data_IF_387622552174
#
_entry.id   IF_387622552174
#
_cell.length_a   1.000
_cell.length_b   1.000
_cell.length_c   1.000
_cell.angle_alpha   90.00
_cell.angle_beta   90.00
_cell.angle_gamma   90.00
#
_symmetry.space_group_name_H-M   'P 1'
#
loop_
_entity.id
_entity.type
_entity.pdbx_description
1 polymer ?
#
# COMPACT_ATOMS: atom_id res chain seq x y z
N UNK A 1 14.27 -25.35 12.77
CA UNK A 1 14.81 -23.89 12.19
C UNK A 1 14.74 -23.18 13.81
N UNK A 2 15.17 -23.24 14.64
CA UNK A 2 14.85 -22.24 16.06
C UNK A 2 14.53 -20.75 15.25
N UNK A 3 13.44 -20.24 15.44
CA UNK A 3 13.20 -18.88 14.95
C UNK A 3 13.32 -18.08 16.12
N UNK A 4 13.96 -16.71 15.51
CA UNK A 4 14.24 -15.99 16.55
C UNK A 4 12.69 -15.00 17.06
N UNK A 5 11.98 -14.97 18.28
CA UNK A 5 10.90 -13.81 18.52
C UNK A 5 10.59 -12.80 17.75
N UNK A 6 11.53 -12.15 17.24
CA UNK A 6 11.59 -10.62 16.43
C UNK A 6 11.90 -11.00 14.91
N UNK A 7 12.12 -11.93 14.68
CA UNK A 7 12.63 -12.08 13.56
C UNK A 7 11.74 -11.69 12.17
N UNK A 8 10.16 -12.03 12.52
CA UNK A 8 9.49 -10.87 11.50
C UNK A 8 9.19 -9.24 11.34
N UNK A 9 9.29 -8.96 12.54
CA UNK A 9 9.68 -7.59 12.60
C UNK A 9 10.83 -7.03 12.03
N UNK A 10 11.82 -7.33 12.28
CA UNK A 10 13.04 -7.19 11.57
C UNK A 10 13.36 -7.44 10.30
N UNK A 11 12.47 -8.28 9.93
CA UNK A 11 12.60 -8.90 8.18
C UNK A 11 11.50 -8.19 7.78
N UNK A 12 10.32 -8.22 7.85
CA UNK A 12 9.19 -7.84 7.23
C UNK A 12 8.69 -6.27 7.67
N UNK A 13 8.88 -6.02 9.01
CA UNK A 13 8.57 -4.62 9.44
C UNK A 13 9.29 -3.30 9.09
N UNK A 14 10.90 -4.13 8.78
CA UNK A 14 11.98 -2.29 8.94
C UNK A 14 11.93 -1.53 8.39
N UNK A 15 11.11 -1.87 6.77
CA UNK A 15 10.92 -0.86 5.47
C UNK A 15 9.99 -0.67 5.25
N UNK A 16 9.55 0.49 4.45
CA UNK A 16 8.52 1.08 4.19
C UNK A 16 8.52 1.29 2.68
N UNK A 17 7.26 0.64 1.55
CA UNK A 17 6.86 0.93 0.22
C UNK A 17 5.64 1.70 -0.02
N UNK A 18 4.27 0.54 0.04
CA UNK A 18 3.31 1.80 -0.42
C UNK A 18 2.78 2.44 0.88
N UNK A 19 3.00 2.00 2.33
CA UNK A 19 2.55 2.77 3.30
C UNK A 19 3.63 3.69 4.25
N UNK A 20 3.61 4.17 5.22
CA UNK A 20 4.74 5.17 5.73
C UNK A 20 4.75 3.95 7.05
N UNK A 21 5.79 4.41 7.54
CA UNK A 21 5.75 3.34 8.46
C UNK A 21 5.20 3.38 10.01
N UNK A 22 5.21 4.37 10.38
CA UNK A 22 3.93 4.95 11.66
C UNK A 22 2.57 4.25 11.26
N UNK A 23 2.48 3.83 10.05
CA UNK A 23 0.94 3.63 10.30
C UNK A 23 0.97 1.78 9.67
N UNK A 24 2.09 0.91 10.26
CA UNK A 24 2.37 -0.27 10.32
C UNK A 24 2.11 -1.22 11.85
N UNK A 25 1.31 -2.07 11.89
CA UNK A 25 1.41 -2.47 13.67
C UNK A 25 2.54 -3.34 13.10
N UNK A 26 3.42 -3.69 13.90
CA UNK A 26 4.18 -4.87 14.59
C UNK A 26 3.07 -5.73 15.04
N UNK A 27 4.10 -7.29 14.80
CA UNK A 27 3.77 -8.49 15.68
C UNK A 27 4.80 -9.23 15.57
N UNK A 28 4.49 -10.07 17.04
CA UNK A 28 5.71 -11.38 16.94
C UNK A 28 5.21 -12.37 16.41
N UNK A 29 5.69 -13.27 16.15
CA UNK A 29 5.47 -14.69 15.96
C UNK A 29 6.37 -15.14 16.28
N UNK A 30 6.42 -16.34 17.22
CA UNK A 30 6.91 -17.37 17.37
C UNK A 30 7.78 -18.32 16.17
N UNK A 31 8.81 -19.04 16.42
CA UNK A 31 9.20 -19.92 14.90
C UNK A 31 8.72 -19.33 13.88
N UNK A 32 8.43 -18.20 12.94
CA UNK A 32 8.77 -17.85 12.01
C UNK A 32 9.97 -17.86 10.97
N UNK A 33 9.68 -18.64 10.03
CA UNK A 33 10.62 -18.35 8.64
C UNK A 33 10.46 -17.94 7.28
N UNK A 34 11.32 -16.53 7.45
CA UNK A 34 11.06 -15.70 5.73
C UNK A 34 11.20 -16.75 4.84
N UNK A 35 9.62 -16.80 4.25
CA UNK A 35 9.29 -17.65 2.71
C UNK A 35 9.70 -19.09 2.69
N UNK A 36 8.97 -19.98 3.75
CA UNK A 36 9.44 -21.34 3.98
C UNK A 36 7.68 -21.55 4.08
N UNK A 37 7.14 -21.81 3.14
CA UNK A 37 5.60 -22.22 2.84
C UNK A 37 5.75 -23.11 3.80
N UNK A 38 4.62 -23.08 4.45
CA UNK A 38 3.39 -24.06 5.11
C UNK A 38 3.23 -25.60 4.79
N UNK A 39 2.89 -25.59 3.37
CA UNK A 39 2.73 -26.54 2.71
C UNK A 39 3.48 -26.88 1.33
N UNK A 40 3.96 -28.14 0.78
CA UNK A 40 5.13 -28.46 -0.69
C UNK A 40 4.20 -27.57 -1.25
N UNK A 41 4.65 -26.59 -2.41
CA UNK A 41 4.33 -26.17 -3.55
C UNK A 41 4.64 -27.30 -4.85
N UNK A 42 3.68 -27.28 -5.77
CA UNK A 42 3.83 -28.44 -6.73
C UNK A 42 4.03 -27.47 -8.00
N UNK A 43 4.58 -26.44 -8.18
CA UNK A 43 3.97 -26.10 -9.76
C UNK A 43 5.48 -26.28 -10.51
N UNK A 44 5.37 -26.01 -11.85
CA UNK A 44 6.31 -26.05 -12.75
C UNK A 44 6.07 -25.43 -13.82
N UNK A 45 7.22 -24.91 -15.12
CA UNK A 45 6.91 -24.72 -16.16
C UNK A 45 6.60 -26.01 -17.27
N UNK A 46 5.30 -25.66 -17.71
CA UNK A 46 4.99 -26.62 -19.19
C UNK A 46 6.23 -26.94 -20.20
N UNK A 47 6.85 -25.42 -21.14
CA UNK A 47 7.88 -25.62 -21.15
C UNK A 47 9.29 -26.30 -21.22
N UNK A 48 10.05 -25.89 -19.93
CA UNK A 48 11.05 -26.46 -19.35
C UNK A 48 11.06 -28.33 -19.45
N UNK A 49 9.50 -28.49 -18.74
CA UNK A 49 9.07 -29.91 -18.83
C UNK A 49 8.98 -31.28 -20.13
N UNK A 50 8.43 -29.70 -21.11
CA UNK A 50 8.24 -30.60 -22.69
C UNK A 50 9.98 -30.54 -23.14
N UNK A 51 11.18 -29.85 -22.56
CA UNK A 51 12.00 -29.77 -23.37
C UNK A 51 12.99 -31.49 -22.89
N UNK A 52 13.18 -32.19 -24.03
CA UNK A 52 13.89 -33.61 -23.40
C UNK A 52 14.99 -33.57 -22.93
N UNK A 53 15.79 -32.31 -23.75
CA UNK A 53 17.25 -32.59 -22.84
C UNK A 53 17.46 -31.67 -21.39
N UNK A 54 16.42 -30.90 -21.02
CA UNK A 54 17.29 -30.37 -19.68
C UNK A 54 15.58 -30.78 -18.90
N UNK A 55 14.89 -31.39 -18.59
CA UNK A 55 14.13 -32.00 -17.79
C UNK A 55 13.99 -31.57 -16.49
N UNK A 56 14.41 -30.69 -16.00
CA UNK A 56 14.76 -29.92 -14.35
C UNK A 56 13.44 -29.31 -13.53
N UNK A 57 13.35 -29.49 -12.67
CA UNK A 57 12.25 -29.12 -11.90
C UNK A 57 13.28 -28.12 -11.01
N UNK A 58 12.91 -26.99 -11.35
CA UNK A 58 13.98 -25.86 -10.35
C UNK A 58 12.97 -25.30 -8.82
N UNK A 59 14.24 -25.60 -8.05
CA UNK A 59 14.12 -25.67 -5.86
C UNK A 59 13.31 -23.77 -6.30
N UNK A 60 13.86 -23.25 -7.17
CA UNK A 60 12.63 -21.68 -7.24
C UNK A 60 10.99 -22.02 -7.06
N UNK A 61 10.78 -22.47 -8.08
CA UNK A 61 9.47 -22.62 -8.01
C UNK A 61 8.84 -23.81 -6.95
N UNK A 62 9.13 -23.87 -5.96
CA UNK A 62 9.05 -24.52 -4.91
C UNK A 62 8.52 -23.45 -3.70
N UNK A 63 8.97 -22.28 -3.86
CA UNK A 63 8.66 -21.12 -3.02
C UNK A 63 8.01 -20.20 -3.42
N UNK A 64 6.89 -19.40 -2.66
CA UNK A 64 6.01 -18.59 -3.16
C UNK A 64 6.95 -17.33 -3.20
N UNK A 65 7.90 -17.08 -4.56
CA UNK A 65 8.38 -15.96 -4.29
C UNK A 65 8.16 -15.38 -6.22
N UNK A 66 7.95 -16.58 -7.12
CA UNK A 66 7.64 -16.33 -8.52
C UNK A 66 6.04 -16.85 -8.90
N UNK A 67 5.62 -16.02 -9.74
CA UNK A 67 4.48 -16.48 -10.43
C UNK A 67 4.66 -17.48 -11.83
N UNK A 68 6.01 -17.14 -12.46
CA UNK A 68 6.27 -17.34 -13.90
C UNK A 68 7.44 -18.01 -13.98
N UNK A 69 8.22 -18.89 -15.27
CA UNK A 69 9.35 -18.95 -15.82
C UNK A 69 10.30 -18.08 -15.85
N UNK A 70 11.49 -17.92 -15.07
CA UNK A 70 12.15 -17.05 -15.49
C UNK A 70 12.86 -17.22 -16.83
N UNK A 71 12.84 -18.60 -17.72
CA UNK A 71 13.61 -18.37 -19.08
C UNK A 71 12.40 -18.14 -20.09
N UNK A 72 11.29 -18.49 -19.62
CA UNK A 72 9.97 -18.52 -20.67
C UNK A 72 8.93 -17.46 -20.68
N UNK A 73 9.16 -16.82 -19.66
CA UNK A 73 7.98 -15.89 -19.23
C UNK A 73 7.05 -16.31 -19.17
N UNK A 74 6.17 -17.81 -19.05
CA UNK A 74 4.99 -18.23 -18.76
C UNK A 74 4.47 -19.01 -17.77
N UNK A 75 3.59 -18.48 -16.82
CA UNK A 75 2.90 -19.03 -15.58
C UNK A 75 2.73 -20.33 -15.54
N UNK A 76 3.78 -20.70 -14.10
CA UNK A 76 4.26 -22.04 -13.34
C UNK A 76 2.28 -22.57 -13.65
N UNK A 77 2.61 -24.14 -13.98
CA UNK A 77 1.49 -24.74 -14.02
C UNK A 77 1.83 -25.72 -12.42
N UNK A 78 0.41 -25.72 -12.25
CA UNK A 78 0.15 -27.29 -11.07
C UNK A 78 0.01 -28.67 -11.57
N UNK A 79 1.47 -29.05 -10.80
CA UNK A 79 1.58 -30.50 -11.09
C UNK A 79 1.37 -31.70 -10.02
N UNK A 80 0.71 -32.73 -10.08
CA UNK A 80 0.93 -33.89 -9.41
C UNK A 80 2.29 -35.03 -9.56
N UNK A 81 2.74 -34.85 -8.20
CA UNK A 81 3.94 -35.65 -7.65
C UNK A 81 4.74 -35.16 -7.21
N UNK A 82 6.25 -36.09 -6.89
CA UNK A 82 6.91 -36.25 -5.47
C UNK A 82 8.27 -35.35 -5.97
N UNK A 83 8.62 -34.91 -4.90
CA UNK A 83 9.82 -33.52 -4.84
C UNK A 83 10.68 -34.34 -6.24
N UNK A 84 10.89 -33.67 -6.99
CA UNK A 84 12.08 -33.69 -8.26
C UNK A 84 11.20 -34.63 -9.64
N UNK A 85 9.75 -34.73 -9.50
CA UNK A 85 9.69 -36.39 -10.53
C UNK A 85 7.89 -35.49 -10.74
N UNK A 86 7.76 -35.28 -11.95
CA UNK A 86 6.24 -35.02 -12.57
C UNK A 86 5.57 -36.39 -12.86
N UNK A 87 4.45 -36.59 -12.36
CA UNK A 87 3.62 -37.41 -12.77
C UNK A 87 2.45 -37.27 -13.54
N UNK A 88 2.12 -35.80 -13.55
CA UNK A 88 0.86 -35.63 -14.41
C UNK A 88 0.65 -33.75 -13.61
N UNK A 89 0.17 -33.35 -15.06
CA UNK A 89 -0.25 -32.10 -14.80
C UNK A 89 -1.61 -31.91 -13.91
N UNK A 90 -1.92 -31.09 -13.04
CA UNK A 90 -3.46 -31.35 -12.38
C UNK A 90 -4.48 -30.36 -13.21
N UNK A 91 -4.03 -29.27 -14.33
CA UNK A 91 -4.90 -28.82 -15.40
C UNK A 91 -4.60 -29.97 -16.93
N UNK A 92 -5.45 -30.38 -17.87
CA UNK A 92 -5.35 -30.80 -19.40
C UNK A 92 -4.95 -30.11 -20.18
N UNK A 93 -5.11 -28.90 -19.74
CA UNK A 93 -4.85 -27.79 -20.97
C UNK A 93 -3.34 -26.93 -19.83
N UNK A 94 -2.22 -27.60 -20.66
CA UNK A 94 -0.60 -27.26 -20.75
C UNK A 94 -0.23 -26.46 -21.28
N UNK A 95 -1.10 -25.50 -22.04
CA UNK A 95 -0.62 -24.38 -22.84
C UNK A 95 0.34 -23.15 -22.68
N UNK A 96 1.14 -22.93 -22.78
CA UNK A 96 1.54 -21.79 -21.95
C UNK A 96 0.78 -20.61 -22.20
N UNK A 97 0.69 -20.08 -21.31
CA UNK A 97 -0.05 -18.52 -20.82
C UNK A 97 1.01 -17.73 -20.34
N UNK A 98 0.76 -17.14 -21.26
CA UNK A 98 2.11 -15.76 -20.73
C UNK A 98 1.36 -15.03 -19.66
N UNK A 99 2.67 -14.24 -19.05
CA UNK A 99 2.41 -13.71 -17.96
C UNK A 99 1.96 -12.00 -18.49
N UNK A 100 1.27 -11.52 -17.65
CA UNK A 100 1.84 -9.53 -17.65
C UNK A 100 3.41 -8.99 -17.65
N UNK A 101 3.62 -8.16 -18.19
CA UNK A 101 4.88 -7.56 -18.10
C UNK A 101 5.09 -7.34 -16.66
N UNK A 102 4.22 -6.78 -15.83
CA UNK A 102 4.73 -6.31 -14.15
C UNK A 102 4.78 -7.89 -13.59
N UNK A 103 4.50 -8.88 -13.86
CA UNK A 103 4.54 -10.21 -13.51
C UNK A 103 5.62 -10.52 -13.86
N UNK A 104 6.43 -10.64 -15.05
CA UNK A 104 7.35 -11.22 -15.79
C UNK A 104 8.64 -9.67 -14.82
N UNK A 105 8.65 -8.75 -14.90
CA UNK A 105 9.56 -7.80 -14.60
C UNK A 105 9.80 -8.14 -13.20
N UNK A 106 9.00 -8.28 -12.36
CA UNK A 106 8.80 -8.84 -10.56
C UNK A 106 9.84 -10.04 -10.76
N UNK A 107 9.27 -11.25 -11.11
CA UNK A 107 9.75 -12.47 -11.60
C UNK A 107 11.58 -12.20 -12.24
N UNK A 108 11.29 -11.64 -12.99
CA UNK A 108 13.18 -11.44 -13.21
C UNK A 108 13.99 -11.36 -12.65
N UNK A 109 13.75 -10.07 -12.16
CA UNK A 109 14.25 -9.36 -10.69
C UNK A 109 14.36 -10.62 -9.50
N UNK A 110 13.40 -11.27 -9.04
CA UNK A 110 13.72 -12.06 -8.02
C UNK A 110 14.21 -13.41 -8.92
N UNK A 111 14.66 -13.53 -10.28
CA UNK A 111 15.70 -14.64 -10.50
C UNK A 111 16.71 -14.24 -10.66
N UNK A 112 17.00 -12.86 -10.74
CA UNK A 112 18.24 -11.81 -10.56
C UNK A 112 19.04 -12.55 -9.54
N UNK A 113 18.08 -12.30 -8.38
CA UNK A 113 18.46 -11.57 -7.19
C UNK A 113 18.93 -13.28 -6.21
N UNK A 114 17.92 -14.70 -7.18
CA UNK A 114 18.46 -15.94 -6.61
C UNK A 114 19.83 -16.44 -7.21
N UNK A 115 20.15 -15.67 -8.57
CA UNK A 115 20.61 -15.86 -9.27
C UNK A 115 22.69 -15.60 -9.48
N UNK A 116 21.99 -14.38 -9.02
CA UNK A 116 23.75 -13.63 -9.15
C UNK A 116 23.80 -12.38 -7.81
N UNK A 117 22.91 -12.79 -6.98
CA UNK A 117 22.70 -12.01 -5.17
C UNK A 117 22.48 -10.51 -5.38
N UNK A 118 22.11 -9.62 -6.45
CA UNK A 118 21.80 -8.74 -6.25
C UNK A 118 20.60 -8.61 -7.41
N UNK A 119 19.94 -7.33 -7.19
CA UNK A 119 18.59 -6.97 -8.27
C UNK A 119 19.31 -5.23 -8.54
N UNK A 120 19.01 -4.99 -10.36
CA UNK A 120 18.24 -4.07 -10.97
C UNK A 120 17.61 -3.19 -10.68
N UNK A 121 17.19 -2.36 -10.14
CA UNK A 121 16.25 -1.60 -10.11
C UNK A 121 16.28 -0.12 -10.53
N UNK A 122 15.70 0.48 -10.70
CA UNK A 122 15.94 2.25 -11.68
C UNK A 122 16.91 2.72 -10.80
N UNK A 123 16.33 3.08 -9.82
CA UNK A 123 17.81 3.99 -8.69
C UNK A 123 18.67 3.50 -8.81
N UNK A 124 19.11 1.98 -8.24
CA UNK A 124 20.65 1.49 -7.95
C UNK A 124 20.12 0.11 -8.34
N UNK A 125 21.56 -0.54 -8.18
CA UNK A 125 21.71 -2.22 -7.61
C UNK A 125 21.44 -1.99 -6.04
N UNK A 126 20.78 -2.88 -5.97
CA UNK A 126 20.66 -3.70 -4.45
C UNK A 126 21.02 -5.04 -4.04
N UNK A 127 21.27 -5.29 -2.88
CA UNK A 127 21.30 -6.61 -2.61
C UNK A 127 20.35 -7.06 -2.72
N UNK A 128 20.54 -8.91 -2.74
CA UNK A 128 19.24 -9.87 -3.04
C UNK A 128 18.73 -9.96 -1.69
N UNK A 129 19.39 -9.86 -0.72
CA UNK A 129 18.42 -9.57 0.71
C UNK A 129 17.62 -8.66 1.40
N UNK A 130 18.09 -7.27 0.62
CA UNK A 130 17.17 -6.48 0.46
C UNK A 130 15.89 -6.68 -0.59
N UNK A 131 16.19 -7.04 -1.49
CA UNK A 131 15.17 -7.36 -2.40
C UNK A 131 13.92 -8.51 -1.64
N UNK A 132 14.27 -9.40 -0.56
CA UNK A 132 13.40 -10.10 -0.60
C UNK A 132 12.34 -9.67 1.07
N UNK A 133 13.12 -8.63 1.53
CA UNK A 133 13.00 -7.94 2.93
C UNK A 133 12.10 -6.54 1.59
N UNK A 134 12.00 -6.12 0.64
CA UNK A 134 11.29 -5.85 0.30
C UNK A 134 9.92 -5.76 -0.44
N UNK A 135 9.90 -7.23 -1.05
CA UNK A 135 8.90 -7.83 -1.46
C UNK A 135 8.22 -8.46 -0.42
N UNK A 136 8.56 -8.98 0.79
CA UNK A 136 8.39 -9.29 2.26
C UNK A 136 6.73 -8.34 2.44
N UNK A 137 7.90 -7.00 2.74
CA UNK A 137 7.43 -5.56 3.13
C UNK A 137 6.00 -5.66 1.84
N UNK A 138 6.03 -5.48 0.92
CA UNK A 138 4.95 -4.86 0.15
C UNK A 138 3.96 -6.17 0.43
N UNK A 139 3.86 -7.19 0.35
CA UNK A 139 3.24 -8.63 0.91
C UNK A 139 2.41 -8.12 1.96
N UNK A 140 2.67 -7.59 3.26
CA UNK A 140 2.55 -6.80 4.40
C UNK A 140 1.41 -5.76 4.53
N UNK A 141 2.38 -4.59 3.46
CA UNK A 141 1.33 -3.94 3.46
C UNK A 141 -0.04 -4.01 2.80
N UNK A 142 0.15 -4.75 1.26
CA UNK A 142 -1.53 -5.32 0.30
C UNK A 142 -2.15 -6.09 1.36
N UNK A 143 -1.67 -6.62 2.51
CA UNK A 143 -2.66 -7.68 3.56
C UNK A 143 -2.62 -6.47 4.79
N UNK A 144 -2.83 -5.19 4.71
CA UNK A 144 -3.65 -4.40 5.75
C UNK A 144 -4.93 -3.56 5.40
N UNK A 145 -5.30 -3.68 5.98
CA UNK A 145 -7.00 -3.31 5.96
C UNK A 145 -7.17 -1.66 6.04
N UNK A 146 -7.67 -1.60 4.83
CA UNK A 146 -7.86 -0.42 4.35
C UNK A 146 -8.17 0.84 5.57
N UNK A 147 -9.33 0.71 6.48
CA UNK A 147 -9.02 1.57 7.71
C UNK A 147 -7.85 2.19 8.45
N UNK A 148 -6.71 1.24 8.41
CA UNK A 148 -5.61 1.44 8.71
C UNK A 148 -4.40 2.31 7.79
N UNK A 149 -5.17 2.40 6.73
CA UNK A 149 -3.92 2.57 5.64
C UNK A 149 -4.25 4.08 4.93
N UNK A 150 -5.22 5.05 6.21
CA UNK A 150 -5.18 6.24 5.95
C UNK A 150 -5.80 6.80 4.57
N UNK A 151 -4.65 8.14 4.39
CA UNK A 151 -4.67 8.96 3.33
C UNK A 151 -4.20 7.76 1.95
N UNK A 152 -3.60 6.64 1.93
CA UNK A 152 -3.11 5.64 1.59
C UNK A 152 -3.79 4.52 0.70
N UNK A 153 -5.27 4.72 1.53
CA UNK A 153 -6.24 3.66 1.23
C UNK A 153 -6.72 3.54 0.19
N UNK A 154 -6.54 4.73 -0.82
CA UNK A 154 -7.33 4.65 -2.22
C UNK A 154 -6.10 4.27 -3.19
N UNK A 155 -5.19 4.34 -2.81
CA UNK A 155 -4.05 3.60 -3.60
C UNK A 155 -3.62 2.20 -3.25
N UNK A 156 -3.74 1.49 -1.90
CA UNK A 156 -4.43 0.17 -2.00
C UNK A 156 -5.39 -0.35 -2.84
N UNK A 157 -6.54 -0.21 -2.85
CA UNK A 157 -7.50 0.10 -3.44
C UNK A 157 -7.34 -0.53 -4.48
N UNK A 158 -6.95 0.32 -5.09
CA UNK A 158 -6.82 1.06 -6.87
C UNK A 158 -5.51 -0.38 -6.77
N UNK A 159 -4.46 -0.87 -6.48
CA UNK A 159 -3.59 -1.69 -6.38
C UNK A 159 -4.42 -3.18 -6.72
N UNK A 160 -5.36 -3.91 -5.70
CA UNK A 160 -5.91 -4.49 -6.09
C UNK A 160 -7.21 -4.74 -6.90
N UNK A 161 -7.79 -3.55 -7.35
CA UNK A 161 -8.62 -3.40 -8.82
C UNK A 161 -7.80 -3.68 -10.07
N UNK A 162 -6.46 -3.62 -10.00
CA UNK A 162 -5.94 -3.57 -11.21
C UNK A 162 -5.59 -4.76 -11.20
N UNK A 163 -4.89 -5.60 -10.48
CA UNK A 163 -4.86 -6.83 -10.40
C UNK A 163 -5.98 -8.24 -10.91
N UNK A 164 -7.24 -7.34 -10.27
CA UNK A 164 -8.39 -7.94 -10.53
C UNK A 164 -9.64 -9.22 -9.37
N UNK A 165 -7.98 -8.94 -8.09
CA UNK A 165 -8.72 -9.53 -6.94
C UNK A 165 -9.22 -8.67 -6.21
N UNK A 166 -9.77 -9.45 -5.06
CA UNK A 166 -10.69 -8.92 -3.79
C UNK A 166 -9.51 -8.37 -2.91
N UNK A 167 -10.19 -7.47 -1.85
CA UNK A 167 -9.27 -6.79 -1.16
C UNK A 167 -7.98 -8.01 -0.76
N UNK A 168 -7.29 -7.47 0.15
CA UNK A 168 -6.20 -8.77 0.86
C UNK A 168 -6.37 -10.34 0.06
N UNK A 169 -6.88 -10.53 -1.29
CA UNK A 169 -7.09 -11.70 -1.61
C UNK A 169 -8.43 -12.40 -1.09
N UNK A 170 -9.51 -11.84 -0.66
CA UNK A 170 -10.56 -12.34 0.02
C UNK A 170 -10.08 -12.33 1.76
N UNK A 171 -8.95 -12.08 2.20
CA UNK A 171 -8.30 -12.44 3.77
C UNK A 171 -9.70 -11.36 4.39
N UNK A 172 -9.63 -12.05 5.44
CA UNK A 172 -10.66 -11.47 6.65
C UNK A 172 -9.62 -11.38 8.09
N UNK A 173 -9.11 -11.95 8.16
CA UNK A 173 -7.83 -12.00 9.21
C UNK A 173 -6.33 -12.13 8.69
N UNK A 174 -5.48 -11.35 9.19
CA UNK A 174 -4.01 -11.09 8.95
C UNK A 174 -3.52 -12.27 9.49
N UNK A 175 -2.47 -13.22 8.69
CA UNK A 175 -2.18 -14.09 8.79
C UNK A 175 -0.11 -13.73 8.14
N UNK A 176 0.57 -14.65 8.88
CA UNK A 176 2.37 -14.11 7.68
C UNK A 176 2.02 -14.68 6.37
N UNK A 177 2.59 -14.13 5.70
CA UNK A 177 2.12 -14.77 3.90
C UNK A 177 2.78 -16.60 3.93
N UNK A 178 3.84 -16.93 4.71
CA UNK A 178 4.31 -17.90 4.56
C UNK A 178 3.13 -19.39 4.90
N UNK A 179 1.59 -18.46 5.69
CA UNK A 179 0.87 -19.68 5.84
C UNK A 179 -0.23 -19.83 5.52
N UNK A 180 -0.70 -18.33 4.35
CA UNK A 180 -1.19 -18.69 3.94
C UNK A 180 -1.87 -19.66 2.54
N UNK A 181 -3.11 -19.82 2.55
CA UNK A 181 -2.96 -21.00 1.36
C UNK A 181 -2.67 -20.33 -0.12
N UNK A 182 -2.22 -21.28 -0.67
CA UNK A 182 -1.23 -20.91 -1.77
C UNK A 182 -1.78 -20.20 -2.92
N UNK A 183 -3.02 -20.41 -3.71
CA UNK A 183 -4.06 -19.16 -3.81
C UNK A 183 -3.48 -17.99 -4.16
N UNK A 184 -4.17 -17.73 -2.31
CA UNK A 184 -4.05 -16.50 -1.68
C UNK A 184 -2.33 -16.14 -1.96
N UNK A 185 -1.48 -16.85 -1.61
CA UNK A 185 -0.38 -16.39 -1.91
C UNK A 185 0.08 -15.90 -2.91
N UNK A 186 -0.21 -16.55 -4.31
CA UNK A 186 -0.06 -16.46 -5.60
C UNK A 186 -1.01 -15.00 -6.21
N UNK A 187 -2.08 -14.52 -5.48
CA UNK A 187 -3.19 -13.60 -5.98
C UNK A 187 -1.94 -12.18 -5.15
N UNK A 188 -1.48 -12.59 -3.89
CA UNK A 188 -1.12 -11.12 -2.82
C UNK A 188 0.23 -10.99 -4.23
N UNK A 189 1.01 -12.13 -4.75
CA UNK A 189 2.66 -11.92 -5.44
C UNK A 189 2.06 -10.85 -7.08
N UNK A 190 0.76 -11.08 -7.46
CA UNK A 190 -0.08 -10.30 -8.16
C UNK A 190 -0.02 -8.96 -8.00
N UNK A 191 -0.63 -8.71 -7.02
CA UNK A 191 -0.73 -7.46 -6.62
C UNK A 191 0.36 -6.95 -5.79
N UNK A 192 1.61 -7.56 -5.84
CA UNK A 192 2.66 -7.32 -5.61
C UNK A 192 3.49 -6.80 -6.44
N UNK A 193 3.28 -7.32 -7.87
CA UNK A 193 3.91 -6.95 -9.25
C UNK A 193 2.94 -5.86 -9.60
N UNK A 194 2.22 -5.78 -9.84
CA UNK A 194 0.59 -4.47 -9.88
C UNK A 194 1.56 -3.59 -9.13
N UNK A 195 1.87 -3.43 -7.97
CA UNK A 195 1.83 -2.49 -6.83
C UNK A 195 3.50 -2.07 -7.20
N UNK A 196 4.68 -2.56 -7.90
CA UNK A 196 5.70 -2.32 -8.58
C UNK A 196 5.56 -1.31 -9.75
N UNK A 197 4.81 -2.30 -10.28
CA UNK A 197 4.64 -1.58 -11.85
C UNK A 197 4.03 -0.62 -11.62
N UNK A 198 3.02 0.17 -10.74
CA UNK A 198 2.26 1.05 -11.17
C UNK A 198 3.32 2.38 -10.36
N UNK A 199 4.34 2.03 -9.60
CA UNK A 199 5.43 2.97 -8.89
C UNK A 199 6.28 3.43 -9.57
N UNK A 200 6.87 2.21 -10.78
CA UNK A 200 7.92 2.65 -11.22
C UNK A 200 7.15 3.44 -12.79
N UNK A 201 5.88 3.30 -13.17
CA UNK A 201 4.88 3.89 -14.01
C UNK A 201 4.64 5.08 -13.60
N UNK A 202 4.74 6.03 -12.02
CA UNK A 202 4.45 7.27 -11.68
C UNK A 202 3.05 6.98 -11.09
N UNK A 203 2.49 6.24 -11.73
CA UNK A 203 0.58 6.34 -11.57
C UNK A 203 0.89 6.44 -10.10
N UNK A 204 1.11 5.39 -9.40
CA UNK A 204 0.68 5.72 -7.79
C UNK A 204 1.62 6.54 -7.01
N UNK A 205 1.46 6.96 -6.32
CA UNK A 205 2.48 8.24 -5.45
C UNK A 205 2.61 7.12 -3.67
N UNK A 206 3.34 6.71 -3.64
CA UNK A 206 3.80 6.03 -2.65
C UNK A 206 4.62 6.44 -1.32
N UNK A 207 3.49 6.60 0.08
CA UNK A 207 4.11 6.71 1.33
C UNK A 207 5.16 6.22 1.82
N UNK A 208 6.26 5.06 1.50
CA UNK A 208 7.06 4.67 1.86
C UNK A 208 8.64 5.17 1.43
N UNK A 209 9.32 5.03 2.60
CA UNK A 209 11.15 5.34 2.19
C UNK A 209 11.24 4.60 0.94
N UNK A 210 11.06 3.35 1.04
CA UNK A 210 11.94 2.72 0.43
C UNK A 210 11.62 2.74 -1.26
N UNK A 211 9.94 3.28 -1.23
CA UNK A 211 9.58 3.17 -2.99
C UNK A 211 10.77 4.09 -3.87
N UNK A 212 11.30 4.50 -3.14
CA UNK A 212 12.49 5.74 -3.96
C UNK A 212 13.15 4.76 -4.72
N UNK A 213 13.08 3.52 -4.70
CA UNK A 213 14.55 2.45 -5.20
C UNK A 213 13.39 1.98 -6.60
N UNK A 214 12.35 2.22 -6.65
CA UNK A 214 11.27 1.80 -7.74
C UNK A 214 11.31 2.73 -8.62
N UNK A 215 11.81 3.93 -8.03
CA UNK A 215 11.98 5.50 -9.28
C UNK A 215 13.12 5.73 -9.62
N UNK A 216 13.25 6.12 -11.00
CA UNK A 216 15.18 6.31 -11.68
C UNK A 216 15.23 7.58 -10.26
N UNK A 217 17.03 7.88 -10.23
CA UNK A 217 17.49 8.82 -9.75
C UNK A 217 16.84 10.09 -10.19
N UNK A 218 16.83 10.68 -8.88
CA UNK A 218 16.25 12.34 -9.72
C UNK A 218 17.37 13.03 -10.49
N UNK A 219 17.22 13.06 -11.63
CA UNK A 219 18.25 14.07 -12.71
C UNK A 219 18.30 15.38 -11.80
N UNK A 220 18.77 15.59 -10.74
CA UNK A 220 20.02 16.38 -9.87
C UNK A 220 20.56 17.18 -11.19
N UNK A 221 20.62 18.33 -11.25
CA UNK A 221 21.52 19.33 -13.04
C UNK A 221 22.75 19.03 -12.10
N UNK A 222 23.51 18.32 -13.04
CA UNK A 222 25.42 18.65 -12.48
C UNK A 222 25.65 19.96 -11.89
N UNK A 223 25.86 20.54 -10.84
CA UNK A 223 25.83 21.39 -10.20
C UNK A 223 27.38 21.82 -10.05
N UNK A 224 28.37 22.48 -10.78
CA UNK A 224 29.49 22.65 -10.83
C UNK A 224 29.85 23.42 -9.72
N UNK A 225 30.10 22.17 -8.30
CA UNK A 225 30.63 22.43 -7.06
C UNK A 225 29.89 23.97 -6.24
N UNK A 226 28.94 24.68 -6.80
CA UNK A 226 28.42 25.91 -5.87
C UNK A 226 27.07 24.74 -5.74
N UNK A 227 26.63 25.29 -4.30
CA UNK A 227 25.67 25.05 -3.67
C UNK A 227 24.50 24.99 -4.67
N UNK A 228 23.42 24.04 -4.71
CA UNK A 228 22.08 24.03 -5.57
C UNK A 228 21.71 24.43 -4.31
N UNK A 229 21.24 25.63 -4.14
CA UNK A 229 20.22 26.02 -3.73
C UNK A 229 19.02 25.09 -4.42
N UNK A 230 18.56 24.04 -3.60
CA UNK A 230 17.14 23.05 -3.84
C UNK A 230 16.25 24.90 -3.65
N UNK A 231 16.01 25.22 -4.69
CA UNK A 231 14.42 25.74 -4.40
C UNK A 231 13.63 24.22 -3.81
N UNK A 232 13.88 24.10 -2.36
CA UNK A 232 12.60 23.54 -2.08
C UNK A 232 11.18 24.44 -2.54
N UNK A 233 10.65 24.23 -3.08
CA UNK A 233 9.46 24.47 -3.25
C UNK A 233 8.73 24.56 -1.74
N UNK A 234 9.32 25.75 -1.26
CA UNK A 234 9.00 26.31 0.46
C UNK A 234 7.39 25.46 0.89
N UNK A 235 7.72 25.24 1.84
CA UNK A 235 6.64 24.01 2.27
C UNK A 235 5.67 24.78 2.17
N UNK A 236 4.70 24.91 1.72
CA UNK A 236 3.48 25.60 1.74
C UNK A 236 3.24 25.34 3.26
N UNK A 237 3.36 26.67 3.70
CA UNK A 237 3.06 26.61 4.98
C UNK A 237 1.17 26.59 5.85
N UNK A 238 1.29 25.19 5.76
CA UNK A 238 -0.41 25.06 5.68
C UNK A 238 -1.05 25.58 6.87
N UNK A 239 0.18 26.11 7.76
CA UNK A 239 -0.90 26.84 9.05
C UNK A 239 -1.01 28.35 8.38
N UNK A 240 0.11 29.01 7.83
CA UNK A 240 -0.50 30.33 6.85
C UNK A 240 -1.41 30.41 6.26
N UNK A 241 -2.06 29.31 5.14
CA UNK A 241 -2.93 29.33 4.20
C UNK A 241 -4.02 28.73 5.00
N UNK A 242 -4.12 28.12 6.66
CA UNK A 242 -5.40 27.81 6.78
C UNK A 242 -5.24 29.30 7.73
N UNK A 243 -4.45 30.15 8.53
CA UNK A 243 -4.57 31.09 9.13
C UNK A 243 -5.35 32.24 7.91
N UNK A 244 -4.57 32.57 6.81
CA UNK A 244 -5.58 33.28 5.72
C UNK A 244 -6.61 33.10 4.99
N UNK A 245 -7.49 31.68 5.75
CA UNK A 245 -8.91 31.14 4.96
C UNK A 245 -9.38 31.72 6.48
N UNK A 246 -8.82 31.30 7.81
CA UNK A 246 -9.63 31.56 8.77
C UNK A 246 -10.03 33.16 8.67
N UNK A 247 -9.12 34.28 8.60
CA UNK A 247 -9.18 35.22 7.90
C UNK A 247 -10.31 35.94 7.47
N UNK A 248 -10.10 35.47 5.82
CA UNK A 248 -10.71 35.10 5.10
C UNK A 248 -12.60 35.02 5.39
N UNK A 249 -12.48 33.70 5.93
CA UNK A 249 -13.71 33.03 6.74
C UNK A 249 -14.29 34.62 7.61
N UNK A 250 -13.71 34.89 8.65
CA UNK A 250 -13.83 35.95 9.46
C UNK A 250 -14.48 37.31 8.65
N UNK A 251 -13.39 38.07 7.86
CA UNK A 251 -14.23 38.82 6.77
C UNK A 251 -15.34 38.44 5.74
N UNK A 252 -15.41 37.56 5.51
CA UNK A 252 -16.62 36.99 4.72
C UNK A 252 -18.21 37.03 5.64
N UNK A 253 -17.97 36.28 7.11
CA UNK A 253 -18.91 35.87 8.04
C UNK A 253 -19.74 37.89 8.45
N UNK A 254 -18.68 38.53 8.69
CA UNK A 254 -18.96 40.02 8.73
C UNK A 254 -20.41 40.60 7.69
N UNK A 255 -20.75 39.63 6.64
CA UNK A 255 -21.31 39.84 5.38
C UNK A 255 -22.16 38.88 4.91
N UNK A 256 -21.96 37.94 5.22
CA UNK A 256 -22.53 36.54 4.58
C UNK A 256 -23.42 35.31 6.44
N UNK A 257 -24.19 35.79 6.72
CA UNK A 257 -25.07 34.89 7.39
C UNK A 257 -24.90 33.49 7.42
N UNK A 258 -24.48 32.38 6.53
CA UNK A 258 -23.92 31.12 6.07
C UNK A 258 -22.65 30.93 6.60
N UNK A 259 -21.92 31.58 5.81
CA UNK A 259 -20.39 31.56 6.29
C UNK A 259 -19.92 31.88 8.41
N UNK A 260 -20.85 33.17 8.65
CA UNK A 260 -20.80 33.26 10.04
C UNK A 260 -21.56 32.30 10.85
N UNK A 261 -22.33 31.33 10.51
CA UNK A 261 -22.94 30.17 11.35
C UNK A 261 -22.10 29.20 11.03
N UNK A 262 -21.47 29.04 9.94
CA UNK A 262 -20.62 27.85 9.93
C UNK A 262 -19.51 28.05 10.75
N UNK A 263 -18.66 29.39 10.68
CA UNK A 263 -17.65 29.47 11.45
C UNK A 263 -17.65 29.51 12.88
N UNK A 264 -18.86 29.60 13.57
CA UNK A 264 -19.62 29.68 14.87
C UNK A 264 -19.61 28.06 15.16
N UNK A 265 -19.90 27.67 14.26
CA UNK A 265 -20.33 26.02 14.58
C UNK A 265 -18.94 25.70 14.87
N UNK A 266 -17.73 25.60 14.03
CA UNK A 266 -16.42 25.57 14.36
C UNK A 266 -16.08 25.70 15.37
N UNK A 267 -16.03 27.09 16.18
CA UNK A 267 -15.53 27.36 17.09
C UNK A 267 -16.35 26.74 18.29
N UNK A 268 -17.40 26.60 18.31
CA UNK A 268 -18.18 26.07 19.60
C UNK A 268 -18.11 24.67 19.15
N UNK A 269 -17.06 24.24 18.48
CA UNK A 269 -16.71 22.50 18.76
C UNK A 269 -16.36 21.73 20.40
N UNK A 270 -17.14 21.21 20.68
CA UNK A 270 -16.71 20.48 22.15
C UNK A 270 -16.88 21.58 23.38
N UNK A 271 -17.86 22.49 22.91
CA UNK A 271 -18.39 23.96 24.23
C UNK A 271 -19.97 23.30 23.95
N UNK A 272 -20.56 23.06 25.05
CA UNK A 272 -21.92 22.84 25.31
C UNK A 272 -22.18 23.84 26.52
N UNK A 273 -21.80 24.26 27.40
CA UNK A 273 -22.56 25.54 28.37
C UNK A 273 -23.10 26.66 27.75
N UNK A 274 -24.15 27.07 27.91
CA UNK A 274 -24.94 28.17 27.53
C UNK A 274 -23.74 29.29 27.88
N UNK A 275 -22.79 29.55 28.89
CA UNK A 275 -21.89 30.64 29.22
C UNK A 275 -21.04 30.88 28.28
N UNK A 276 -20.49 29.60 28.46
CA UNK A 276 -18.90 29.87 26.64
C UNK A 276 -20.10 30.38 25.69
N UNK A 277 -21.34 29.26 25.06
CA UNK A 277 -21.84 29.86 24.16
C UNK A 277 -21.93 31.53 23.94
N UNK A 278 -22.80 32.14 25.12
CA UNK A 278 -22.70 33.17 25.28
C UNK A 278 -21.05 34.34 25.18
N UNK A 279 -20.41 34.06 25.60
CA UNK A 279 -18.59 34.67 25.53
C UNK A 279 -18.48 34.39 24.41
N UNK A 280 -18.74 33.07 23.35
CA UNK A 280 -17.99 32.70 22.17
C UNK A 280 -19.26 34.37 21.37
N UNK A 281 -20.49 34.09 21.31
CA UNK A 281 -20.89 35.62 20.77
C UNK A 281 -20.70 36.79 21.18
N UNK A 282 -20.39 37.28 22.13
CA UNK A 282 -19.87 38.48 22.60
C UNK A 282 -18.28 38.56 21.55
N UNK A 283 -17.34 37.03 21.98
CA UNK A 283 -16.58 37.85 20.56
C UNK A 283 -16.47 38.27 19.00
N UNK A 284 -17.94 37.06 18.92
CA UNK A 284 -17.92 37.09 17.35
C UNK A 284 -18.57 38.96 16.99
N UNK A 285 -19.11 38.98 17.81
CA UNK A 285 -19.87 40.82 17.99
C UNK A 285 -18.19 41.65 17.76
N UNK A 286 -17.64 41.27 18.73
CA UNK A 286 -16.35 42.43 19.14
C UNK A 286 -15.49 41.98 17.50
N UNK A 287 -15.60 41.14 16.96
CA UNK A 287 -15.06 40.91 15.48
C UNK A 287 -15.92 41.72 14.56
N UNK A 288 -16.59 42.35 14.23
CA UNK A 288 -17.65 42.51 13.61
C UNK A 288 -18.73 41.81 13.08
N UNK A 289 -18.83 40.54 13.49
CA UNK A 289 -20.48 39.87 12.83
C UNK A 289 -21.16 40.45 13.66
N UNK A 290 -22.31 40.80 12.42
CA UNK A 290 -23.56 40.87 13.15
C UNK A 290 -24.35 39.86 13.94
N UNK A 291 -24.75 40.20 15.28
CA UNK A 291 -25.69 39.05 15.84
C UNK A 291 -26.57 38.53 15.69
N UNK A 292 -27.19 39.60 14.61
CA UNK A 292 -28.81 38.58 13.78
C UNK A 292 -28.20 37.50 13.42
N UNK A 293 -27.03 37.56 13.07
CA UNK A 293 -26.65 35.76 12.30
C UNK A 293 -26.73 34.79 13.03
N UNK A 294 -26.97 35.24 14.04
CA UNK A 294 -26.24 34.17 15.38
C UNK A 294 -27.45 33.97 16.69
N UNK A 295 -28.50 35.38 16.31
CA UNK A 295 -29.45 35.10 17.61
C UNK A 295 -30.21 33.51 17.53
N UNK A 296 -30.41 32.96 16.39
CA UNK A 296 -31.91 31.92 16.21
C UNK A 296 -30.76 30.72 16.04
N UNK A 297 -29.20 30.43 15.83
CA UNK A 297 -28.87 29.43 15.33
C UNK A 297 -28.07 28.75 17.37
N UNK A 298 -28.67 27.60 17.13
CA UNK A 298 -28.32 26.43 18.20
C UNK A 298 -27.52 25.52 17.00
N UNK A 299 -26.33 25.34 17.85
CA UNK A 299 -25.10 24.10 17.06
C UNK A 299 -26.02 22.74 17.60
N UNK A 300 -26.68 22.73 16.41
CA UNK A 300 -26.90 21.01 16.81
C UNK A 300 -26.01 20.12 15.65
N UNK A 301 -24.89 19.32 16.74
CA UNK A 301 -24.60 17.81 16.20
C UNK A 301 -23.46 18.19 15.81
N UNK A 302 -22.42 16.69 15.56
CA UNK A 302 -21.08 16.95 14.91
C UNK A 302 -21.51 17.63 13.33
N UNK A 303 -20.22 18.30 12.63
CA UNK A 303 -20.09 18.58 11.37
C UNK A 303 -20.83 16.82 10.34
N UNK A 304 -21.56 16.89 9.95
CA UNK A 304 -21.68 15.87 9.15
C UNK A 304 -20.57 15.85 8.25
N UNK A 305 -19.69 15.54 8.16
CA UNK A 305 -19.42 14.31 7.36
C UNK A 305 -19.95 13.25 6.56
N UNK A 306 -20.20 13.92 4.92
CA UNK A 306 -21.06 12.83 4.84
C UNK A 306 -20.73 11.47 4.22
N UNK A 307 -21.87 10.78 5.54
CA UNK A 307 -22.19 9.67 5.65
C UNK A 307 -22.40 9.08 4.16
N UNK A 308 -21.34 8.18 3.35
CA UNK A 308 -21.91 7.61 2.16
C UNK A 308 -23.05 6.98 2.49
N UNK A 309 -24.48 6.73 1.87
CA UNK A 309 -25.48 6.35 2.68
C UNK A 309 -25.28 4.40 2.81
N UNK A 310 -25.36 4.06 3.85
CA UNK A 310 -26.03 2.41 4.41
C UNK A 310 -27.44 2.56 4.23
N UNK A 311 -27.66 2.84 2.46
CA UNK A 311 -29.28 2.04 2.55
C UNK A 311 -29.58 0.69 2.93
N UNK A 312 -30.16 1.00 3.59
CA UNK A 312 -31.38 -0.10 3.70
C UNK A 312 -32.37 -0.06 4.87
N UNK A 313 -33.04 0.23 5.03
CA UNK A 313 -34.21 -0.06 5.88
C UNK A 313 -34.93 -1.12 5.36
N UNK A 314 -35.39 -2.00 5.89
CA UNK A 314 -36.32 -1.78 6.78
C UNK A 314 -37.16 -3.20 7.04
N UNK A 315 -37.13 -3.69 8.62
CA UNK A 315 -38.47 -5.12 9.05
C UNK A 315 -38.93 -6.02 8.06
N UNK A 316 -38.12 -7.04 8.00
CA UNK A 316 -38.88 -8.25 9.34
C UNK A 316 -38.18 -9.60 9.20
#
# INVERSE_FOLDING_TARGET
>A
MIGFPDALETYAFQFSVLLPKFRRKTRSITSWCAWVPSRPIHRACPLCLNDQTNQAILLAWKLPLMLSCPQHGCWLGFYWGVPGRLLGWENTDTSPRAVNEAIAAMDRRTWQALTTGYVELPRRRIHAGLWFRLLRTLLDELNTPLSLCGTFAHSIRYVWERCGHPLRAGQSLWRPYEILPLEVQLQMLEAAATAIDLIESKVLSPGGKQAALFLPEPQTAFTDGMPVVERKEEPVNYWQEAIKAIEEAIVEARHNPVTARSLFALTSYGQRDPESLERLRITFANEGIPPEFLSYYEPDGPFTCRRLNDGLSDSF
#
